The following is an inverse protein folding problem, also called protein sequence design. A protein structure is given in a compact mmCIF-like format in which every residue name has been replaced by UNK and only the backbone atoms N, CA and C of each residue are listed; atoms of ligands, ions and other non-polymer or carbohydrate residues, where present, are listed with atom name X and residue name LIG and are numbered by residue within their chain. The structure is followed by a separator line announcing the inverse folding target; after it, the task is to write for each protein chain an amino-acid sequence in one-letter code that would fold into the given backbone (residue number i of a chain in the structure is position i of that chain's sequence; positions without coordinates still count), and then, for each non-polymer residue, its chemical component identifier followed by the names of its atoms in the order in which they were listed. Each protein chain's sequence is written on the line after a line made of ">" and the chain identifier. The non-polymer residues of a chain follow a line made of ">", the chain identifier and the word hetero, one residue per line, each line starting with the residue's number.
data_IF_815523481005
#
_entry.id   IF_815523481005
#
_cell.length_a   1.000
_cell.length_b   1.000
_cell.length_c   1.000
_cell.angle_alpha   90.00
_cell.angle_beta   90.00
_cell.angle_gamma   90.00
#
_symmetry.space_group_name_H-M   'P 1'
#
loop_
_entity.id
_entity.type
_entity.pdbx_description
1 polymer ?
#
# COMPACT_ATOMS: atom_id res chain seq x y z
N UNK A 1 -9.36 -6.97 -12.98
CA UNK A 1 -10.15 -7.70 -11.91
C UNK A 1 -10.42 -6.31 -10.87
N UNK A 2 -11.58 -6.69 -10.08
CA UNK A 2 -12.69 -5.53 -9.31
C UNK A 2 -12.75 -6.68 -7.73
N UNK A 3 -12.61 -5.55 -6.39
CA UNK A 3 -12.64 -5.87 -5.24
C UNK A 3 -13.97 -5.54 -4.48
N UNK A 4 -14.41 -5.28 -3.50
CA UNK A 4 -14.72 -4.78 -2.68
C UNK A 4 -14.24 -4.38 -1.43
N UNK A 5 -14.39 -3.09 -1.23
CA UNK A 5 -13.74 -2.56 -0.40
C UNK A 5 -15.05 -2.07 0.81
N UNK A 6 -14.66 -2.61 1.99
CA UNK A 6 -15.59 -1.49 2.75
C UNK A 6 -15.39 -1.58 4.45
N UNK A 7 -16.07 -0.66 4.95
CA UNK A 7 -15.47 -0.56 6.33
C UNK A 7 -16.56 -1.66 7.20
N UNK A 8 -15.93 -2.40 8.21
CA UNK A 8 -16.83 -3.15 9.08
C UNK A 8 -18.00 -2.69 9.85
N UNK A 9 -19.01 -3.05 11.05
CA UNK A 9 -19.69 -2.75 11.60
C UNK A 9 -19.76 -1.58 12.64
N UNK A 10 -18.15 -1.77 13.03
CA UNK A 10 -17.37 -1.01 14.48
C UNK A 10 -16.33 0.34 13.07
N UNK A 11 -16.58 0.98 11.61
CA UNK A 11 -15.83 1.78 11.45
C UNK A 11 -14.08 1.86 11.66
N UNK A 12 -13.85 0.45 12.31
CA UNK A 12 -12.37 0.50 12.68
C UNK A 12 -11.44 -0.40 12.29
N UNK A 13 -12.43 -1.34 11.05
CA UNK A 13 -11.49 -2.42 9.90
C UNK A 13 -11.95 -2.19 9.01
N UNK A 14 -10.97 -1.99 7.33
CA UNK A 14 -11.66 -2.34 6.17
C UNK A 14 -11.10 -3.20 5.82
N UNK A 15 -12.10 -4.07 5.17
CA UNK A 15 -11.92 -5.50 4.51
C UNK A 15 -11.43 -5.20 3.01
N UNK A 16 -10.68 -5.51 1.95
CA UNK A 16 -10.15 -5.61 0.35
C UNK A 16 -11.04 -7.11 0.34
N UNK A 17 -11.73 -7.39 -0.22
CA UNK A 17 -12.75 -8.43 -0.95
C UNK A 17 -12.35 -9.00 -1.88
N UNK A 18 -11.59 -9.92 -3.04
CA UNK A 18 -11.57 -10.36 -4.01
C UNK A 18 -13.11 -10.67 -5.03
N UNK A 19 -13.52 -9.99 -5.47
CA UNK A 19 -15.45 -10.63 -6.27
C UNK A 19 -14.87 -11.96 -7.06
N UNK A 20 -14.10 -12.18 -7.52
CA UNK A 20 -13.50 -13.72 -8.00
C UNK A 20 -12.28 -14.52 -7.21
N UNK A 21 -12.04 -15.37 -7.41
CA UNK A 21 -10.78 -16.44 -6.61
C UNK A 21 -9.99 -15.44 -7.25
N UNK A 22 -8.58 -15.37 -6.36
CA UNK A 22 -7.53 -14.72 -7.04
C UNK A 22 -7.00 -16.40 -8.32
N UNK A 23 -6.20 -15.64 -8.89
CA UNK A 23 -5.17 -16.77 -9.50
C UNK A 23 -4.32 -17.44 -9.14
N UNK A 24 -3.48 -18.78 -8.95
CA UNK A 24 -2.71 -18.64 -8.21
C UNK A 24 -1.09 -18.86 -8.51
N UNK A 25 -0.32 -19.15 -7.37
CA UNK A 25 1.30 -19.03 -8.26
C UNK A 25 1.10 -17.38 -8.54
N UNK A 26 0.71 -16.29 -8.25
CA UNK A 26 0.38 -14.99 -9.01
C UNK A 26 0.40 -13.62 -7.26
N UNK A 27 1.55 -13.21 -7.86
CA UNK A 27 1.70 -12.06 -6.84
C UNK A 27 0.81 -10.74 -6.75
N UNK A 28 0.21 -10.55 -6.14
CA UNK A 28 -0.84 -9.30 -5.97
C UNK A 28 -0.27 -8.12 -4.99
N UNK A 29 -0.67 -6.99 -5.24
CA UNK A 29 -0.39 -5.94 -4.42
C UNK A 29 -1.47 -5.36 -4.69
N UNK A 30 -1.18 -4.04 -2.91
CA UNK A 30 -2.59 -3.50 -2.34
C UNK A 30 -1.77 -2.21 -2.30
N UNK A 31 -2.24 -1.57 -2.39
CA UNK A 31 -2.03 -0.41 -2.54
C UNK A 31 -3.21 0.68 -1.72
N UNK A 32 -2.25 1.71 -0.36
CA UNK A 32 -3.55 2.32 0.28
C UNK A 32 -3.31 3.56 -0.24
N UNK A 33 -4.31 4.45 -0.15
CA UNK A 33 -4.23 6.05 -0.59
C UNK A 33 -5.14 7.00 0.59
N UNK A 34 -4.82 8.22 0.67
CA UNK A 34 -5.04 9.00 1.74
C UNK A 34 -6.59 9.18 1.26
N UNK A 35 -7.21 8.69 0.15
CA UNK A 35 -7.91 9.17 -0.33
C UNK A 35 -9.83 8.10 0.60
N UNK A 36 -8.94 7.29 1.54
CA UNK A 36 -9.70 6.67 2.49
C UNK A 36 -9.00 8.05 3.38
N UNK A 37 -10.74 7.83 3.93
CA UNK A 37 -11.32 9.21 4.75
C UNK A 37 -11.84 8.15 6.28
N UNK A 38 -12.27 9.41 7.01
CA UNK A 38 -12.82 8.59 8.51
C UNK A 38 -14.33 9.34 8.29
N UNK A 39 -15.20 9.05 9.43
CA UNK A 39 -16.48 9.60 9.20
C UNK A 39 -16.70 11.10 9.24
N UNK A 40 -15.31 11.84 9.43
CA UNK A 40 -15.47 13.26 9.88
C UNK A 40 -14.68 13.54 8.25
N UNK A 41 -14.29 12.92 7.45
CA UNK A 41 -13.39 12.89 6.21
C UNK A 41 -12.44 13.37 5.95
N UNK A 42 -11.80 13.52 7.27
CA UNK A 42 -10.03 12.98 7.54
C UNK A 42 -9.57 11.72 6.50
N UNK A 43 -8.87 12.17 5.85
CA UNK A 43 -7.69 11.36 5.42
C UNK A 43 -7.04 10.29 6.19
N UNK A 44 -6.81 9.07 5.87
CA UNK A 44 -5.88 8.32 7.10
C UNK A 44 -4.33 8.68 6.83
N UNK A 45 -3.55 8.61 7.66
CA UNK A 45 -2.14 9.10 7.91
C UNK A 45 -1.30 7.60 7.24
N UNK A 46 -0.30 8.18 6.90
CA UNK A 46 0.88 6.81 5.70
C UNK A 46 1.31 6.49 7.07
N UNK A 47 1.30 4.72 7.70
CA UNK A 47 2.03 4.08 8.33
C UNK A 47 3.73 4.88 8.63
N UNK A 48 3.82 4.65 10.11
CA UNK A 48 5.07 5.74 10.04
C UNK A 48 6.34 4.40 9.48
N UNK A 49 6.22 3.21 9.92
CA UNK A 49 7.57 2.36 9.02
C UNK A 49 7.38 2.51 7.67
N UNK A 50 6.49 2.80 7.24
CA UNK A 50 6.48 3.16 5.41
C UNK A 50 6.49 4.66 4.87
N UNK A 51 6.80 5.69 5.78
CA UNK A 51 7.21 7.07 5.67
C UNK A 51 8.38 6.66 5.86
N UNK A 52 8.98 5.94 6.78
CA UNK A 52 10.39 6.12 6.32
C UNK A 52 11.57 5.62 5.71
N UNK A 53 10.63 4.38 4.93
CA UNK A 53 11.19 4.24 4.01
C UNK A 53 10.55 4.41 2.43
N UNK A 54 9.24 5.15 2.80
CA UNK A 54 8.93 6.43 1.39
C UNK A 54 9.73 7.48 0.76
N UNK A 55 10.60 7.91 1.98
CA UNK A 55 11.60 8.89 2.05
C UNK A 55 11.78 9.16 0.60
N UNK A 56 12.43 10.38 0.12
CA UNK A 56 12.94 10.45 -1.29
C UNK A 56 14.33 10.46 -1.17
N UNK A 57 14.64 10.81 0.02
CA UNK A 57 16.13 11.02 0.73
C UNK A 57 16.32 9.35 1.01
N UNK A 58 17.12 8.87 0.37
CA UNK A 58 17.92 7.66 0.34
C UNK A 58 18.66 7.45 1.47
N UNK A 59 18.51 6.46 2.06
CA UNK A 59 19.58 5.90 3.17
C UNK A 59 20.68 5.73 2.28
N UNK A 60 22.05 5.60 3.91
CA UNK A 60 23.31 5.56 3.01
C UNK A 60 23.41 3.81 3.13
N UNK A 61 24.03 3.57 1.78
CA UNK A 61 24.24 2.40 1.24
C UNK A 61 24.27 1.21 2.30
N UNK A 62 24.99 1.88 3.21
CA UNK A 62 25.33 0.83 4.54
C UNK A 62 24.62 0.75 5.71
N UNK A 63 23.67 1.62 5.84
CA UNK A 63 22.26 1.12 6.40
C UNK A 63 21.45 -0.41 6.64
N UNK A 64 21.06 -1.03 7.68
CA UNK A 64 20.64 -1.87 7.23
C UNK A 64 19.34 -1.81 6.63
N UNK A 65 18.33 -0.96 6.62
CA UNK A 65 17.22 -0.63 5.85
C UNK A 65 17.44 -0.21 4.64
N UNK A 66 18.17 0.34 4.09
CA UNK A 66 18.59 0.61 2.17
C UNK A 66 18.05 -0.08 1.47
N UNK A 67 18.38 -1.84 1.75
CA UNK A 67 17.72 -2.16 0.81
C UNK A 67 16.42 -2.70 0.93
N UNK A 68 15.35 -2.27 2.07
CA UNK A 68 14.17 -2.59 2.29
C UNK A 68 13.53 -1.05 1.64
N UNK A 69 14.36 0.06 1.68
CA UNK A 69 13.99 1.20 1.15
C UNK A 69 13.71 1.06 -0.47
N UNK A 70 14.79 1.03 -1.14
CA UNK A 70 14.86 0.37 -2.39
C UNK A 70 13.62 -0.24 -2.91
N UNK A 71 12.97 -1.55 -2.13
CA UNK A 71 11.93 -2.36 -2.21
C UNK A 71 10.75 -1.29 -2.04
N UNK A 72 10.55 -0.62 -0.96
CA UNK A 72 9.39 0.06 -1.22
C UNK A 72 9.29 0.98 -1.80
N UNK A 73 10.44 1.97 -2.62
CA UNK A 73 10.31 2.62 -3.72
C UNK A 73 10.26 1.90 -4.83
N UNK A 74 10.26 0.64 -5.76
CA UNK A 74 10.06 -0.46 -6.35
C UNK A 74 8.81 -0.54 -6.54
N UNK A 75 8.09 -0.93 -5.18
CA UNK A 75 6.66 -1.07 -5.00
C UNK A 75 5.87 0.04 -5.23
N UNK A 76 6.59 1.83 -5.34
CA UNK A 76 5.80 2.67 -5.58
C UNK A 76 5.68 3.12 -6.91
N UNK A 77 7.27 3.21 -7.60
CA UNK A 77 7.24 2.81 -8.78
C UNK A 77 5.89 2.19 -9.61
N UNK A 78 5.64 0.81 -8.88
CA UNK A 78 4.94 -0.12 -9.58
C UNK A 78 3.30 0.31 -9.91
N UNK A 79 3.09 1.09 -8.67
CA UNK A 79 1.36 1.44 -8.20
C UNK A 79 1.14 3.08 -9.12
N UNK A 80 2.38 3.58 -9.32
CA UNK A 80 2.36 4.96 -10.25
C UNK A 80 2.51 4.35 -12.06
N UNK A 81 2.92 3.53 -12.32
CA UNK A 81 3.00 2.89 -13.56
C UNK A 81 1.35 2.13 -13.21
N UNK A 82 0.77 1.39 -12.64
CA UNK A 82 -0.73 1.43 -12.37
C UNK A 82 -1.54 2.64 -12.75
N UNK A 83 -1.43 4.10 -12.16
CA UNK A 83 -1.98 5.40 -12.36
C UNK A 83 -2.45 5.77 -10.80
N UNK A 84 -1.80 5.27 -10.03
CA UNK A 84 -2.11 5.77 -8.48
C UNK A 84 -1.31 6.57 -8.26
N UNK A 85 -1.47 8.16 -7.75
CA UNK A 85 -0.47 9.25 -7.32
C UNK A 85 0.48 8.29 -6.19
N UNK A 86 1.57 8.59 -6.16
CA UNK A 86 2.60 8.13 -5.49
C UNK A 86 2.36 8.85 -3.94
N UNK A 87 2.43 10.33 -4.67
CA UNK A 87 2.57 10.94 -2.91
C UNK A 87 1.27 11.06 -2.21
N UNK A 88 0.26 10.11 -3.17
CA UNK A 88 -1.16 9.68 -1.66
C UNK A 88 -1.51 8.47 -1.13
N UNK A 89 0.21 7.84 -1.91
CA UNK A 89 0.25 6.32 -1.00
C UNK A 89 0.46 6.18 0.66
N UNK A 90 -0.35 6.00 1.54
CA UNK A 90 -0.31 5.39 2.72
C UNK A 90 0.34 4.27 3.38
N UNK A 91 0.36 3.33 2.40
CA UNK A 91 1.07 1.91 2.99
C UNK A 91 0.78 1.26 1.56
N UNK A 92 2.10 0.49 1.10
CA UNK A 92 1.49 -0.71 -0.03
C UNK A 92 2.29 -2.24 0.31
N UNK A 93 1.85 -2.25 0.22
CA UNK A 93 2.30 -4.80 0.52
C UNK A 93 1.89 -5.37 -0.56
N UNK A 94 2.71 -6.43 -0.53
CA UNK A 94 2.45 -7.44 -1.89
C UNK A 94 2.17 -8.44 -1.01
N UNK A 95 1.23 -9.93 -1.72
CA UNK A 95 1.37 -11.21 -1.22
C UNK A 95 1.17 -11.95 -2.79
N UNK A 96 1.80 -13.79 -2.79
CA UNK A 96 1.76 -14.54 -3.09
C UNK A 96 0.48 -15.15 -3.06
N UNK A 97 0.11 -16.21 -4.17
CA UNK A 97 -1.12 -16.77 -4.30
C UNK A 97 0.03 -18.47 -4.09
N UNK A 98 -1.03 -19.11 -3.16
CA UNK A 98 0.11 -21.41 -3.15
C UNK A 98 -0.95 -21.67 -4.80
#
# INVERSE_FOLDING_TARGET
>A
MTAFAGWDSTGSTMEIRPTKPLAPQTTYMVVLTDGITDGAGSSITTDDEYALLSSPVLLPPNDPLFRLQILVHSMEDAAEAAGVDRESIAMAYHFTTQ
#
